data_IF_873258122361
#
_entry.id   IF_873258122361
#
_cell.length_a   1.000
_cell.length_b   1.000
_cell.length_c   1.000
_cell.angle_alpha   90.00
_cell.angle_beta   90.00
_cell.angle_gamma   90.00
#
_symmetry.space_group_name_H-M   'P 1'
#
loop_
_entity.id
_entity.type
_entity.pdbx_description
1 polymer ?
#
# COMPACT_ATOMS: atom_id res chain seq x y z
N UNK A 1 36.54 -5.92 -28.65
CA UNK A 1 35.74 -6.75 -28.40
C UNK A 1 34.55 -6.45 -27.46
N UNK A 2 33.68 -5.89 -27.82
CA UNK A 2 32.33 -5.22 -27.46
C UNK A 2 31.57 -5.61 -26.67
N UNK A 3 31.32 -5.66 -25.21
CA UNK A 3 30.78 -6.07 -24.45
C UNK A 3 29.32 -5.72 -24.72
N UNK A 4 28.51 -6.09 -24.93
CA UNK A 4 27.19 -6.82 -25.05
C UNK A 4 26.37 -6.50 -23.04
N UNK A 5 25.93 -5.56 -22.94
CA UNK A 5 24.57 -5.27 -22.03
C UNK A 5 23.83 -6.49 -22.23
N UNK A 6 23.73 -7.50 -21.61
CA UNK A 6 22.63 -7.82 -21.46
C UNK A 6 21.14 -7.30 -21.23
N UNK A 7 20.71 -7.50 -22.07
CA UNK A 7 19.09 -6.65 -21.65
C UNK A 7 18.74 -7.61 -20.79
N UNK A 8 18.65 -8.13 -19.44
CA UNK A 8 17.64 -8.78 -19.09
C UNK A 8 16.24 -8.61 -19.10
N UNK A 9 15.56 -9.17 -20.35
CA UNK A 9 14.61 -9.27 -20.19
C UNK A 9 13.61 -9.52 -18.79
N UNK A 10 12.63 -8.39 -19.02
CA UNK A 10 11.99 -8.66 -17.28
C UNK A 10 10.83 -10.04 -17.70
N UNK A 11 11.29 -10.86 -16.37
CA UNK A 11 10.45 -12.03 -16.83
C UNK A 11 8.85 -11.61 -16.87
N UNK A 12 8.61 -13.25 -17.90
CA UNK A 12 7.09 -12.49 -18.48
C UNK A 12 6.37 -12.95 -17.38
N UNK A 13 6.55 -13.27 -16.15
CA UNK A 13 5.60 -13.53 -14.84
C UNK A 13 5.72 -12.07 -13.97
N UNK A 14 6.58 -11.26 -14.47
CA UNK A 14 6.90 -9.78 -13.29
C UNK A 14 5.28 -9.61 -12.73
N UNK A 15 5.11 -8.97 -12.14
CA UNK A 15 3.81 -8.65 -11.23
C UNK A 15 2.53 -9.50 -11.13
N UNK A 16 3.08 -11.25 -11.44
CA UNK A 16 2.17 -12.48 -11.77
C UNK A 16 2.15 -13.06 -10.45
N UNK A 17 0.91 -12.78 -9.65
CA UNK A 17 0.80 -13.35 -8.45
C UNK A 17 0.62 -14.97 -8.44
N UNK A 18 0.67 -15.70 -9.60
CA UNK A 18 0.45 -17.01 -9.92
C UNK A 18 1.46 -18.23 -9.58
N UNK A 19 2.42 -17.75 -9.94
CA UNK A 19 3.54 -18.52 -9.67
C UNK A 19 4.35 -17.95 -8.74
N UNK A 20 3.99 -17.14 -7.27
CA UNK A 20 4.88 -16.68 -6.65
C UNK A 20 4.50 -18.19 -5.29
N UNK A 21 5.28 -17.61 -4.58
CA UNK A 21 5.84 -18.70 -3.59
C UNK A 21 6.12 -17.92 -2.32
N UNK A 22 5.82 -18.48 -0.50
CA UNK A 22 6.62 -17.75 -0.07
C UNK A 22 8.01 -18.70 0.56
N UNK A 23 9.00 -17.44 0.10
CA UNK A 23 10.51 -17.87 0.26
C UNK A 23 11.00 -17.88 1.69
N UNK A 24 10.07 -18.89 2.44
CA UNK A 24 10.52 -19.31 4.09
C UNK A 24 11.17 -17.93 4.61
N UNK A 25 11.00 -16.60 4.15
CA UNK A 25 11.37 -15.33 4.88
C UNK A 25 10.51 -14.39 5.19
N UNK A 26 10.58 -14.13 6.84
CA UNK A 26 10.07 -13.14 7.01
C UNK A 26 10.83 -12.86 8.33
N UNK A 27 10.52 -11.10 8.56
CA UNK A 27 10.93 -9.84 9.36
C UNK A 27 10.29 -9.48 10.55
N UNK A 28 10.38 -9.25 11.61
CA UNK A 28 9.77 -8.45 12.69
C UNK A 28 9.65 -7.09 12.23
N UNK A 29 9.46 -6.29 12.30
CA UNK A 29 9.20 -4.67 12.31
C UNK A 29 9.49 -4.19 13.67
N UNK A 30 10.53 -3.88 14.34
CA UNK A 30 10.80 -3.07 15.14
C UNK A 30 9.74 -2.39 16.26
N UNK A 31 9.71 -2.36 17.19
CA UNK A 31 9.15 -1.73 18.00
C UNK A 31 9.84 0.10 18.64
N UNK A 32 8.85 0.87 18.07
CA UNK A 32 9.39 2.11 18.35
C UNK A 32 9.57 2.51 19.44
N UNK A 33 8.84 2.01 20.87
CA UNK A 33 8.63 2.25 22.06
C UNK A 33 9.82 1.45 23.13
N UNK A 34 9.83 0.03 22.78
CA UNK A 34 10.95 -0.51 23.81
C UNK A 34 10.62 -2.16 23.28
N UNK A 35 11.75 -2.91 23.28
CA UNK A 35 11.58 -4.32 23.09
C UNK A 35 10.19 -4.86 23.73
N UNK A 36 9.50 -4.28 24.83
CA UNK A 36 8.52 -4.52 25.92
C UNK A 36 7.26 -4.09 25.12
N UNK A 37 6.32 -4.71 24.33
CA UNK A 37 5.11 -4.97 23.77
C UNK A 37 4.53 -4.06 24.14
N UNK A 38 4.77 -2.88 23.31
CA UNK A 38 3.83 -1.44 23.06
C UNK A 38 3.21 -1.63 21.49
N UNK A 39 2.07 -3.12 20.97
CA UNK A 39 1.94 -3.67 19.73
C UNK A 39 1.43 -2.08 18.91
N UNK A 40 2.12 -1.75 17.79
CA UNK A 40 2.00 -1.23 17.35
C UNK A 40 0.82 -1.60 15.71
N UNK A 41 -0.41 -1.24 16.01
CA UNK A 41 -1.28 -2.12 15.61
C UNK A 41 -1.37 -1.76 14.37
N UNK A 42 -0.46 -1.75 13.14
CA UNK A 42 -0.82 -1.23 11.63
C UNK A 42 -1.93 -1.14 11.15
N UNK A 43 -2.62 -0.41 10.75
CA UNK A 43 -3.96 0.00 10.12
C UNK A 43 -3.49 0.26 8.76
N UNK A 44 -2.57 0.57 8.08
CA UNK A 44 -2.09 0.13 6.56
C UNK A 44 -0.63 0.63 6.76
N UNK A 45 0.27 0.60 5.49
CA UNK A 45 1.58 1.29 5.17
C UNK A 45 1.91 1.87 3.98
N UNK A 46 2.67 2.20 3.87
CA UNK A 46 3.40 3.03 2.32
C UNK A 46 4.61 2.47 2.39
N UNK A 47 5.16 2.10 1.28
CA UNK A 47 6.46 2.00 1.10
C UNK A 47 6.79 2.91 0.11
N UNK A 48 8.30 3.66 -0.07
CA UNK A 48 8.71 4.63 -0.51
C UNK A 48 9.22 4.03 -1.99
N UNK A 49 9.00 4.56 -3.32
CA UNK A 49 9.18 4.31 -4.48
C UNK A 49 10.55 3.72 -4.72
N UNK A 50 11.40 4.63 -3.77
CA UNK A 50 12.62 3.88 -4.25
C UNK A 50 13.27 2.81 -3.41
N UNK A 51 12.22 1.91 -2.36
CA UNK A 51 12.27 0.60 -1.62
C UNK A 51 12.74 1.44 -0.49
N UNK A 52 13.54 1.93 -0.19
CA UNK A 52 14.24 2.54 0.81
C UNK A 52 14.03 2.76 2.21
N UNK A 53 12.18 3.38 2.57
CA UNK A 53 11.64 3.89 3.51
C UNK A 53 10.07 3.02 3.44
N UNK A 54 9.96 2.86 4.67
CA UNK A 54 8.45 2.51 4.56
C UNK A 54 7.87 3.05 5.84
N UNK A 55 6.55 3.12 6.22
CA UNK A 55 5.93 4.02 7.12
C UNK A 55 4.47 3.35 7.19
N UNK A 56 4.19 3.12 9.09
CA UNK A 56 3.27 2.22 9.15
C UNK A 56 2.75 3.48 10.23
N UNK A 57 1.67 3.42 9.66
CA UNK A 57 0.37 4.08 10.71
C UNK A 57 -0.32 3.11 11.53
N UNK A 58 -0.64 3.14 12.79
CA UNK A 58 -0.83 2.94 14.11
C UNK A 58 -2.19 3.56 14.98
N UNK A 59 -2.77 2.46 15.07
CA UNK A 59 -4.39 2.96 16.21
C UNK A 59 -3.99 4.45 17.03
N UNK A 60 -2.65 4.52 17.12
CA UNK A 60 -2.57 5.93 18.30
C UNK A 60 -2.58 7.04 17.39
N UNK A 61 -3.12 7.49 16.11
CA UNK A 61 -2.69 8.53 15.46
C UNK A 61 -1.67 8.57 14.62
N UNK A 62 -0.54 8.05 15.14
CA UNK A 62 1.07 8.14 14.68
C UNK A 62 1.18 7.29 13.67
N UNK A 63 2.12 7.94 12.97
CA UNK A 63 2.94 7.58 12.00
C UNK A 63 4.38 7.07 11.86
N UNK A 64 4.65 5.81 12.10
CA UNK A 64 6.17 5.33 12.30
C UNK A 64 6.98 5.42 10.97
N UNK A 65 8.59 5.71 10.62
CA UNK A 65 8.80 5.58 9.64
C UNK A 65 10.00 4.74 10.12
N UNK A 66 10.48 3.70 9.15
CA UNK A 66 11.25 2.85 9.22
C UNK A 66 12.37 2.63 7.53
N UNK A 67 13.14 1.62 7.69
CA UNK A 67 14.25 2.08 6.74
C UNK A 67 14.47 0.41 6.11
N UNK A 68 14.40 -0.29 4.60
CA UNK A 68 14.75 -1.21 4.40
C UNK A 68 16.26 -1.29 3.86
N UNK A 69 16.99 -1.67 3.50
CA UNK A 69 18.92 -1.42 3.75
C UNK A 69 19.23 -2.93 3.20
N UNK A 70 19.52 -3.16 1.65
CA UNK A 70 19.15 -2.43 1.10
C UNK A 70 17.77 -2.35 0.70
N UNK A 71 17.56 -1.59 -0.34
CA UNK A 71 16.03 -1.14 -1.43
C UNK A 71 15.06 -2.72 -1.33
N UNK A 72 13.91 -2.56 -0.85
CA UNK A 72 12.92 -3.59 -0.73
C UNK A 72 13.78 -4.95 -0.35
N UNK A 73 14.71 -4.79 0.55
CA UNK A 73 15.31 -6.10 1.17
C UNK A 73 14.75 -6.08 2.83
N UNK A 74 13.95 -6.97 3.15
CA UNK A 74 13.37 -7.40 4.30
C UNK A 74 14.28 -7.61 5.61
N UNK A 75 15.91 -7.88 4.81
CA UNK A 75 16.55 -8.91 5.69
C UNK A 75 17.17 -7.91 6.96
N UNK A 76 16.88 -6.71 6.70
CA UNK A 76 17.49 -5.61 7.55
C UNK A 76 16.07 -4.49 7.74
N UNK A 77 15.66 -4.37 8.88
CA UNK A 77 14.68 -3.78 8.79
C UNK A 77 14.86 -2.80 10.12
N UNK A 78 14.87 -1.83 9.92
CA UNK A 78 15.37 -0.65 10.98
C UNK A 78 14.05 0.35 11.17
N UNK A 79 13.91 0.79 12.45
CA UNK A 79 13.30 1.94 13.27
C UNK A 79 14.24 3.03 12.98
N UNK A 80 13.41 4.34 11.89
CA UNK A 80 14.29 5.56 11.84
C UNK A 80 14.48 6.44 13.09
N UNK A 81 13.85 6.27 14.40
CA UNK A 81 13.27 6.90 15.19
C UNK A 81 12.80 8.16 14.99
N UNK A 82 11.98 7.78 14.08
CA UNK A 82 10.67 9.01 13.60
C UNK A 82 9.54 8.47 13.64
N UNK A 83 8.70 9.70 13.77
CA UNK A 83 7.02 9.74 13.73
C UNK A 83 6.17 11.14 14.04
N UNK A 84 5.36 10.91 13.06
CA UNK A 84 4.36 12.07 13.75
C UNK A 84 3.04 11.66 14.77
N UNK A 85 2.63 12.33 15.17
CA UNK A 85 1.59 12.20 16.12
C UNK A 85 -0.01 13.03 14.95
N UNK A 86 0.14 13.32 14.26
CA UNK A 86 -0.59 14.78 13.56
C UNK A 86 -1.27 13.60 12.08
N UNK A 87 -1.61 12.27 12.20
CA UNK A 87 -1.94 11.95 11.55
C UNK A 87 -2.97 11.18 12.03
N UNK A 88 -4.15 10.94 11.83
CA UNK A 88 -5.61 10.28 12.00
C UNK A 88 -5.59 9.88 10.76
N UNK A 89 -5.15 8.57 10.60
CA UNK A 89 -5.46 7.74 9.61
C UNK A 89 -6.01 6.43 9.80
N UNK A 90 -6.85 5.38 8.53
CA UNK A 90 -6.54 4.11 8.16
C UNK A 90 -5.78 3.29 7.76
N UNK A 91 -5.18 4.47 6.21
CA UNK A 91 -3.95 3.83 5.40
C UNK A 91 -3.45 5.01 5.07
N UNK A 92 -2.47 4.57 4.08
CA UNK A 92 -1.04 6.01 3.71
C UNK A 92 -1.11 5.46 2.71
N UNK A 93 -0.73 6.44 1.79
CA UNK A 93 0.17 6.34 0.03
C UNK A 93 0.81 7.64 0.09
N UNK A 94 2.46 7.18 -0.22
CA UNK A 94 3.25 8.36 -0.55
C UNK A 94 3.35 8.54 -1.93
N UNK A 95 3.78 9.54 -2.17
CA UNK A 95 3.67 10.50 -3.62
C UNK A 95 5.17 10.03 -4.30
N UNK A 96 4.86 10.24 -5.63
CA UNK A 96 6.97 10.17 -5.86
C UNK A 96 6.69 11.79 -6.88
N UNK A 97 7.19 12.76 -5.98
CA UNK A 97 8.66 12.48 -5.52
C UNK A 97 8.89 12.60 -4.13
N UNK A 98 8.32 11.31 -2.85
CA UNK A 98 8.20 11.11 -1.42
C UNK A 98 8.47 12.75 -0.85
N UNK A 99 7.83 13.20 -1.88
CA UNK A 99 7.44 14.93 -1.12
C UNK A 99 6.52 15.42 -0.49
N UNK A 100 4.81 14.64 -0.49
CA UNK A 100 3.59 14.66 0.42
C UNK A 100 2.95 13.32 0.46
N UNK A 101 2.19 12.93 1.01
CA UNK A 101 1.22 11.82 1.31
C UNK A 101 0.41 11.79 1.75
N UNK A 102 -0.50 11.00 0.64
CA UNK A 102 -1.65 10.86 1.06
C UNK A 102 -2.34 10.49 2.31
N UNK A 103 -3.61 10.83 3.28
CA UNK A 103 -3.83 10.07 4.17
C UNK A 103 -5.41 9.83 4.00
N UNK A 104 -5.87 8.68 4.54
CA UNK A 104 -7.12 7.96 5.08
C UNK A 104 -7.96 8.23 5.89
N UNK A 105 -8.63 9.32 5.71
CA UNK A 105 -9.34 9.81 6.95
C UNK A 105 -10.43 8.99 7.01
N UNK A 106 -10.93 8.09 7.48
CA UNK A 106 -12.00 7.24 7.50
C UNK A 106 -13.25 7.76 7.99
N UNK A 107 -12.89 8.43 9.59
CA UNK A 107 -13.81 9.10 10.10
C UNK A 107 -14.33 10.31 9.69
N UNK A 108 -13.36 10.84 8.81
CA UNK A 108 -13.85 12.39 8.65
C UNK A 108 -14.22 12.16 6.87
N UNK A 109 -14.39 10.87 6.42
CA UNK A 109 -14.15 10.57 5.16
C UNK A 109 -14.23 11.22 3.84
N UNK A 110 -12.62 11.26 3.90
CA UNK A 110 -11.87 12.12 3.54
C UNK A 110 -10.49 11.55 2.82
N UNK A 111 -10.01 11.70 1.96
CA UNK A 111 -8.67 11.99 1.35
C UNK A 111 -7.55 13.63 1.85
N UNK A 112 -7.12 13.06 2.83
CA UNK A 112 -6.66 14.06 3.40
C UNK A 112 -4.95 14.14 2.84
N UNK A 113 -3.70 15.41 2.37
CA UNK A 113 -2.83 15.69 1.77
C UNK A 113 -1.79 16.27 2.90
N UNK A 114 -0.58 15.69 3.22
CA UNK A 114 0.62 16.05 3.79
C UNK A 114 1.65 16.55 3.25
N UNK A 115 2.17 17.24 3.45
CA UNK A 115 3.65 17.26 3.13
C UNK A 115 4.97 17.27 4.10
N UNK A 116 6.31 16.93 3.57
CA UNK A 116 7.47 16.64 4.26
C UNK A 116 8.03 17.80 4.00
N UNK A 117 8.36 19.11 4.97
CA UNK A 117 9.36 19.46 4.88
C UNK A 117 10.85 19.45 4.85
N UNK A 118 11.29 18.25 4.62
CA UNK A 118 12.07 17.09 4.85
C UNK A 118 11.66 15.81 4.00
N UNK A 119 11.98 15.53 2.35
CA UNK A 119 11.28 14.79 1.99
C UNK A 119 11.52 13.40 3.10
N UNK A 120 10.91 12.34 2.43
CA UNK A 120 11.00 11.07 3.07
C UNK A 120 11.17 11.24 4.77
N UNK A 121 10.43 12.31 5.50
CA UNK A 121 10.85 12.61 6.92
C UNK A 121 9.43 12.52 7.51
N UNK A 122 8.92 11.28 7.86
CA UNK A 122 7.63 11.31 8.42
C UNK A 122 7.62 12.94 9.70
N UNK A 123 8.58 12.55 10.39
CA UNK A 123 8.73 13.86 11.77
C UNK A 123 8.06 15.07 11.27
N UNK A 124 8.50 14.98 9.48
CA UNK A 124 8.08 17.00 9.16
C UNK A 124 6.85 17.14 8.47
N UNK A 125 5.82 16.15 8.82
CA UNK A 125 4.90 15.68 8.15
C UNK A 125 4.08 16.58 8.64
N UNK A 126 2.80 17.53 7.94
CA UNK A 126 1.87 18.76 8.08
C UNK A 126 1.18 18.83 7.15
N UNK A 127 0.04 18.90 7.54
CA UNK A 127 -1.27 19.08 7.05
C UNK A 127 -1.40 20.17 5.30
N UNK A 128 -1.59 19.63 4.40
CA UNK A 128 -1.10 20.56 3.23
C UNK A 128 -2.31 21.59 3.25
N UNK A 129 -3.28 21.43 3.92
CA UNK A 129 -4.91 22.60 3.70
C UNK A 129 -4.98 21.64 2.55
N UNK A 130 -4.92 20.48 1.53
CA UNK A 130 -5.51 20.35 0.65
C UNK A 130 -6.25 18.83 0.52
N UNK A 131 -7.49 18.56 0.38
CA UNK A 131 -8.41 17.30 0.62
C UNK A 131 -9.23 17.61 -0.54
N UNK A 132 -9.70 15.85 -0.29
CA UNK A 132 -11.23 15.88 -1.03
C UNK A 132 -12.56 14.67 0.03
N UNK A 133 -13.04 14.85 -0.90
CA UNK A 133 -14.26 14.18 0.53
C UNK A 133 -14.68 12.70 -0.49
N UNK A 134 -14.08 11.41 -0.01
CA UNK A 134 -14.60 10.01 -1.00
C UNK A 134 -16.22 10.04 -0.91
N UNK A 135 -16.30 9.05 -1.74
CA UNK A 135 -18.15 9.09 -2.40
C UNK A 135 -18.95 9.07 -0.68
N UNK A 136 -19.62 9.11 -0.41
CA UNK A 136 -21.11 8.83 0.39
C UNK A 136 -21.49 7.40 0.15
N UNK A 137 -21.35 7.25 -1.49
CA UNK A 137 -21.88 5.40 -1.63
C UNK A 137 -21.23 4.34 -0.97
N UNK A 138 -19.88 4.73 0.45
CA UNK A 138 -19.37 4.18 1.37
C UNK A 138 -20.63 3.11 1.52
N UNK A 139 -22.00 4.40 2.25
CA UNK A 139 -22.70 4.07 3.23
C UNK A 139 -22.19 3.44 4.28
N UNK A 140 -22.83 2.85 4.93
CA UNK A 140 -22.20 2.26 6.97
C UNK A 140 -20.44 1.90 6.66
N UNK A 141 -20.24 1.40 5.69
CA UNK A 141 -19.05 0.97 4.99
C UNK A 141 -17.74 2.18 5.36
N UNK A 142 -16.51 2.48 5.87
CA UNK A 142 -15.25 2.46 5.59
C UNK A 142 -14.43 2.77 4.32
N UNK A 143 -13.64 3.70 4.20
CA UNK A 143 -12.74 3.74 3.32
C UNK A 143 -11.26 2.59 4.17
N UNK A 144 -10.87 2.08 3.94
CA UNK A 144 -9.94 1.09 5.03
C UNK A 144 -8.14 1.10 4.00
N UNK A 145 -8.17 1.18 2.73
CA UNK A 145 -7.25 1.36 1.76
C UNK A 145 -7.14 2.33 0.96
N UNK A 146 -5.95 2.67 0.63
CA UNK A 146 -5.77 3.57 -0.43
C UNK A 146 -4.44 3.56 -1.18
N UNK A 147 -4.57 3.87 -2.23
CA UNK A 147 -3.50 4.22 -3.24
C UNK A 147 -3.51 4.91 -4.34
N UNK A 148 -2.64 5.24 -4.38
CA UNK A 148 -2.05 6.70 -5.82
C UNK A 148 -1.45 6.24 -6.54
N UNK A 149 -1.67 5.96 -7.73
CA UNK A 149 -0.94 5.89 -9.58
C UNK A 149 0.59 6.89 -9.19
N UNK A 150 1.06 6.00 -10.67
CA UNK A 150 2.40 6.68 -10.18
C UNK A 150 2.77 7.94 -10.69
N UNK A 151 1.46 8.13 -11.78
CA UNK A 151 1.50 9.75 -12.51
C UNK A 151 0.65 10.77 -11.25
N UNK A 152 0.33 10.38 -10.11
CA UNK A 152 -0.25 10.82 -9.08
C UNK A 152 -1.66 11.63 -9.32
N UNK A 153 -1.99 11.21 -10.57
CA UNK A 153 -3.50 11.73 -10.71
C UNK A 153 -4.67 10.70 -10.37
N UNK A 154 -4.57 9.21 -10.33
CA UNK A 154 -5.76 8.44 -10.13
C UNK A 154 -5.18 7.78 -8.30
N UNK A 155 -6.13 7.91 -7.82
CA UNK A 155 -6.83 8.13 -6.46
C UNK A 155 -7.28 6.86 -6.37
N UNK A 156 -7.25 5.77 -5.47
CA UNK A 156 -7.75 4.20 -5.37
C UNK A 156 -8.13 4.31 -3.87
N UNK A 157 -9.70 4.08 -3.27
CA UNK A 157 -9.65 3.81 -2.24
C UNK A 157 -10.78 2.49 -1.91
N UNK A 158 -10.31 1.89 -1.26
CA UNK A 158 -10.85 0.29 -1.19
C UNK A 158 -11.82 0.59 0.30
N UNK A 159 -12.72 0.22 0.36
CA UNK A 159 -13.24 0.07 1.65
C UNK A 159 -13.67 -1.59 1.98
N UNK A 160 -13.63 -2.04 3.15
CA UNK A 160 -14.31 -2.84 3.67
C UNK A 160 -14.76 -4.24 3.25
N UNK A 161 -15.98 -3.91 2.95
CA UNK A 161 -16.86 -4.93 2.13
C UNK A 161 -16.89 -5.04 0.37
N UNK A 162 -15.54 -4.23 0.24
CA UNK A 162 -14.67 -4.56 -1.78
C UNK A 162 -15.66 -3.52 -2.43
N UNK A 163 -16.26 -2.38 -1.72
CA UNK A 163 -16.35 -0.99 -3.09
C UNK A 163 -14.96 -0.64 -3.44
N UNK A 164 -14.22 -0.49 -4.51
CA UNK A 164 -13.51 0.29 -4.93
C UNK A 164 -13.78 1.25 -6.00
N UNK A 165 -13.17 2.64 -5.25
CA UNK A 165 -13.24 3.81 -5.87
C UNK A 165 -11.94 4.39 -6.78
N UNK A 166 -12.11 4.49 -7.59
CA UNK A 166 -11.38 5.78 -8.34
C UNK A 166 -11.42 6.86 -8.71
N UNK A 167 -10.76 7.91 -8.17
CA UNK A 167 -10.87 9.37 -8.16
C UNK A 167 -9.74 9.66 -9.37
N UNK A 168 -10.32 11.16 -9.92
CA UNK A 168 -9.25 11.40 -10.67
C UNK A 168 -8.43 12.75 -9.79
N UNK A 169 -7.29 13.28 -10.03
CA UNK A 169 -7.02 14.59 -9.67
C UNK A 169 -7.07 15.29 -11.26
N UNK A 170 -6.85 16.71 -11.15
CA UNK A 170 -6.25 17.55 -12.36
C UNK A 170 -5.27 17.56 -12.60
N UNK A 171 -4.80 18.09 -11.12
CA UNK A 171 -3.18 17.95 -11.25
C UNK A 171 -2.91 17.54 -10.35
N UNK A 172 -1.61 16.77 -10.94
CA UNK A 172 -0.68 15.54 -10.39
C UNK A 172 -0.45 15.81 -8.93
N UNK A 173 -0.80 14.54 -7.94
CA UNK A 173 -0.46 14.75 -6.36
C UNK A 173 -0.90 15.95 -5.77
N UNK A 174 -2.23 16.37 -6.50
CA UNK A 174 -2.87 17.76 -5.68
C UNK A 174 -4.18 17.23 -5.39
N UNK A 175 -4.29 16.89 -4.23
CA UNK A 175 -5.83 16.51 -3.57
C UNK A 175 -7.08 17.80 -3.91
N UNK A 176 -6.58 19.00 -3.47
CA UNK A 176 -7.43 20.09 -3.69
C UNK A 176 -7.87 20.25 -5.28
N UNK A 177 -7.64 19.53 -6.50
CA UNK A 177 -7.82 19.43 -7.82
C UNK A 177 -8.75 18.17 -8.15
N UNK A 178 -9.42 17.39 -7.12
CA UNK A 178 -10.11 16.10 -7.64
C UNK A 178 -11.39 16.43 -8.50
N UNK A 179 -11.43 15.84 -9.39
CA UNK A 179 -12.53 16.18 -10.51
C UNK A 179 -13.89 15.23 -10.28
N UNK A 180 -14.60 15.85 -10.57
CA UNK A 180 -16.18 15.80 -10.39
C UNK A 180 -16.39 14.37 -11.40
N UNK A 181 -17.13 13.32 -10.39
CA UNK A 181 -17.51 12.14 -10.79
C UNK A 181 -16.40 11.14 -9.89
N UNK A 182 -16.18 9.23 -10.42
CA UNK A 182 -15.79 8.69 -10.20
C UNK A 182 -15.95 6.84 -10.99
N UNK A 183 -15.17 6.31 -11.00
CA UNK A 183 -14.95 4.87 -11.34
C UNK A 183 -15.68 3.95 -10.17
N UNK A 184 -15.83 3.18 -10.75
CA UNK A 184 -16.79 1.99 -9.09
C UNK A 184 -16.13 0.54 -9.74
N UNK A 185 -15.84 -0.22 -9.31
CA UNK A 185 -15.60 -1.32 -9.25
C UNK A 185 -16.42 -2.66 -7.60
N UNK A 186 -16.80 -3.15 -8.09
CA UNK A 186 -17.41 -4.07 -6.96
C UNK A 186 -16.46 -5.55 -6.98
N UNK A 187 -16.22 -5.67 -5.62
CA UNK A 187 -14.97 -6.77 -5.82
C UNK A 187 -15.59 -7.39 -3.90
N UNK A 188 -17.04 -7.22 -3.89
CA UNK A 188 -17.88 -8.18 -2.36
C UNK A 188 -17.80 -8.94 -2.82
N UNK A 189 -17.36 -10.12 -3.68
CA UNK A 189 -17.55 -11.63 -3.50
C UNK A 189 -16.29 -11.49 -2.31
N UNK A 190 -15.05 -10.83 -1.90
CA UNK A 190 -14.39 -10.90 -1.24
C UNK A 190 -14.64 -10.58 0.20
N UNK A 191 -14.04 -10.43 1.51
CA UNK A 191 -14.80 -9.81 2.66
C UNK A 191 -13.37 -9.65 3.20
N UNK A 192 -13.29 -8.29 4.35
CA UNK A 192 -12.64 -8.16 5.24
C UNK A 192 -11.16 -8.00 4.13
N UNK A 193 -11.52 -6.68 3.43
CA UNK A 193 -10.34 -6.25 2.21
C UNK A 193 -9.40 -5.12 2.79
N UNK A 194 -7.91 -5.35 2.29
CA UNK A 194 -7.00 -4.83 3.20
C UNK A 194 -6.03 -4.57 2.41
N UNK A 195 -4.93 -3.10 1.80
CA UNK A 195 -4.23 -3.16 1.01
C UNK A 195 -4.31 -3.42 -0.35
N UNK A 196 -4.45 -2.36 -1.30
CA UNK A 196 -4.52 -2.92 -2.71
C UNK A 196 -3.06 -2.12 -3.31
N UNK A 197 -2.27 -2.69 -4.02
CA UNK A 197 -1.15 -2.39 -4.87
C UNK A 197 -1.39 -2.68 -6.26
N UNK A 198 -0.78 -1.60 -7.40
CA UNK A 198 -1.14 -2.09 -8.50
C UNK A 198 0.42 -2.32 -9.05
N UNK A 199 0.72 -2.78 -10.23
CA UNK A 199 2.01 -2.66 -10.95
C UNK A 199 2.24 -1.87 -11.57
N UNK A 200 3.50 -0.91 -11.63
CA UNK A 200 3.82 -0.11 -12.38
C UNK A 200 3.28 0.77 -13.08
N UNK A 201 2.92 -0.61 -14.64
CA UNK A 201 2.54 0.18 -15.74
C UNK A 201 0.95 -0.05 -15.59
N UNK A 202 -0.01 -0.23 -14.48
CA UNK A 202 -1.44 0.02 -14.30
C UNK A 202 -2.38 -1.14 -14.63
N UNK A 203 -1.53 -2.17 -15.20
CA UNK A 203 -2.30 -3.18 -16.25
C UNK A 203 -2.55 -4.46 -15.43
N UNK A 204 -2.15 -4.44 -14.11
CA UNK A 204 -2.27 -5.88 -12.18
C UNK A 204 -2.79 -4.96 -11.53
N UNK A 205 -3.48 -5.13 -10.81
CA UNK A 205 -3.76 -4.58 -9.55
C UNK A 205 -4.31 -5.82 -8.41
N UNK A 206 -3.27 -5.69 -7.54
CA UNK A 206 -3.84 -7.10 -6.20
C UNK A 206 -4.52 -6.25 -5.03
N UNK A 207 -5.45 -6.93 -4.26
CA UNK A 207 -6.01 -6.83 -3.03
C UNK A 207 -6.20 -8.23 -2.13
N UNK A 208 -5.77 -7.77 -1.08
CA UNK A 208 -5.57 -8.48 0.18
C UNK A 208 -6.60 -8.54 0.84
N UNK A 209 -6.54 -9.69 1.81
CA UNK A 209 -7.79 -10.04 2.47
C UNK A 209 -7.16 -10.41 3.64
N UNK A 210 -8.14 -9.97 5.30
CA UNK A 210 -7.70 -9.93 6.29
C UNK A 210 -8.14 -11.16 7.00
N UNK A 211 -7.94 -11.38 8.30
CA UNK A 211 -8.55 -12.59 9.07
C UNK A 211 -8.40 -14.46 8.60
N UNK A 212 -9.35 -14.42 8.61
CA UNK A 212 -9.68 -15.91 8.31
C UNK A 212 -8.93 -16.47 6.78
N UNK A 213 -9.49 -15.71 5.88
CA UNK A 213 -9.43 -16.18 4.75
C UNK A 213 -7.70 -16.10 4.12
N UNK A 214 -6.92 -15.04 4.35
CA UNK A 214 -5.36 -15.20 4.25
C UNK A 214 -5.10 -15.11 2.62
N UNK A 215 -5.89 -14.15 1.77
CA UNK A 215 -5.66 -14.22 0.44
C UNK A 215 -5.53 -12.72 -0.28
N UNK A 216 -4.66 -13.43 -1.57
CA UNK A 216 -4.55 -12.24 -2.25
C UNK A 216 -5.09 -12.45 -3.79
N UNK A 217 -6.15 -11.48 -4.21
CA UNK A 217 -6.67 -11.65 -5.17
C UNK A 217 -5.76 -10.79 -6.23
N UNK A 218 -5.89 -11.46 -7.61
CA UNK A 218 -5.22 -10.92 -8.86
C UNK A 218 -6.75 -10.01 -9.63
N UNK A 219 -6.45 -9.09 -10.14
CA UNK A 219 -7.24 -8.36 -11.36
C UNK A 219 -6.44 -7.77 -12.42
N UNK A 220 -6.61 -8.61 -13.79
CA UNK A 220 -6.28 -7.76 -14.92
C UNK A 220 -6.81 -6.19 -15.38
N UNK A 221 -6.11 -5.37 -15.62
CA UNK A 221 -6.59 -4.10 -16.22
C UNK A 221 -6.55 -4.68 -17.79
N UNK A 222 -7.85 -4.22 -18.67
CA UNK A 222 -7.32 -4.02 -19.97
C UNK A 222 -6.88 -2.82 -20.77
N UNK A 223 -7.19 -1.78 -19.95
CA UNK A 223 -6.78 -0.48 -20.02
C UNK A 223 -6.11 -0.07 -18.80
N UNK A 224 -4.85 0.65 -18.57
CA UNK A 224 -3.73 0.07 -17.73
C UNK A 224 -4.62 1.42 -17.17
N UNK A 225 -4.71 1.57 -15.39
CA UNK A 225 -5.16 2.50 -14.02
C UNK A 225 -6.40 2.58 -14.06
N UNK A 226 -6.99 1.65 -15.40
CA UNK A 226 -8.77 1.84 -15.21
C UNK A 226 -9.83 0.95 -14.69
N UNK A 227 -10.12 0.97 -13.46
CA UNK A 227 -10.76 -0.33 -12.96
C UNK A 227 -11.53 -0.73 -13.32
N UNK A 228 -12.60 0.21 -14.16
CA UNK A 228 -13.80 -0.53 -14.89
C UNK A 228 -13.76 -1.29 -15.63
N UNK A 229 -12.20 -2.06 -15.65
CA UNK A 229 -11.60 -2.54 -17.22
C UNK A 229 -11.18 -4.09 -16.31
N UNK A 230 -11.29 -3.82 -14.79
CA UNK A 230 -10.67 -4.87 -14.04
C UNK A 230 -11.63 -6.30 -14.11
N UNK A 231 -11.00 -7.39 -14.35
CA UNK A 231 -11.30 -8.67 -14.29
C UNK A 231 -10.12 -9.61 -13.42
N UNK A 232 -10.85 -10.30 -12.43
CA UNK A 232 -10.68 -11.23 -11.20
C UNK A 232 -9.73 -12.42 -12.33
N UNK A 233 -8.78 -12.71 -11.97
CA UNK A 233 -8.08 -13.86 -12.73
C UNK A 233 -6.76 -14.77 -12.56
N UNK A 234 -7.00 -14.51 -10.45
CA UNK A 234 -6.23 -15.42 -10.07
C UNK A 234 -6.41 -14.86 -8.56
N UNK A 235 -6.27 -15.76 -7.55
CA UNK A 235 -6.56 -15.96 -6.16
C UNK A 235 -4.96 -16.78 -5.16
N UNK A 236 -3.89 -16.16 -4.40
CA UNK A 236 -3.01 -16.53 -3.69
C UNK A 236 -2.93 -16.83 -2.47
N UNK A 237 -3.21 -18.23 -2.06
CA UNK A 237 -3.46 -18.54 -0.34
C UNK A 237 -2.07 -18.12 0.41
N UNK A 238 -2.34 -17.32 1.35
CA UNK A 238 -0.90 -16.79 2.03
C UNK A 238 -1.10 -17.63 3.35
N UNK A 239 -1.48 -18.85 3.35
CA UNK A 239 -1.81 -19.18 5.12
C UNK A 239 -0.28 -19.09 6.47
N UNK A 240 0.53 -18.63 6.16
CA UNK A 240 1.68 -18.33 6.97
C UNK A 240 1.23 -16.50 7.46
N UNK A 241 0.58 -15.63 6.67
CA UNK A 241 0.70 -14.24 7.12
C UNK A 241 -1.30 -14.31 7.51
N UNK A 242 -0.50 -13.85 8.83
CA UNK A 242 -2.39 -13.07 9.84
C UNK A 242 -3.31 -12.80 9.24
N UNK A 243 -3.09 -12.06 8.10
CA UNK A 243 -3.62 -11.08 7.53
C UNK A 243 -2.92 -10.15 6.45
N UNK A 244 -3.40 -10.02 5.47
CA UNK A 244 -2.48 -9.38 4.84
C UNK A 244 -3.06 -7.67 4.51
N UNK A 245 -2.34 -6.79 5.71
CA UNK A 245 -2.49 -5.43 5.80
C UNK A 245 -2.05 -4.71 4.52
N UNK A 246 -1.09 -4.94 4.09
CA UNK A 246 0.15 -4.11 3.19
C UNK A 246 0.80 -4.73 2.42
N UNK A 247 0.99 -4.78 0.81
CA UNK A 247 1.35 -5.40 -0.19
C UNK A 247 2.28 -4.37 -1.16
N UNK A 248 3.39 -4.92 -1.55
CA UNK A 248 4.50 -3.62 -1.96
C UNK A 248 4.97 -4.57 -3.43
N UNK A 249 5.09 -4.39 -4.06
CA UNK A 249 6.33 -4.90 -5.31
C UNK A 249 7.70 -4.49 -5.08
N UNK A 250 8.69 -5.02 -5.32
CA UNK A 250 9.81 -4.72 -5.97
C UNK A 250 9.65 -3.99 -7.70
N UNK A 251 10.78 -3.24 -7.67
CA UNK A 251 10.82 -2.39 -8.84
C UNK A 251 10.50 -3.41 -10.45
N UNK A 252 11.35 -4.58 -10.26
CA UNK A 252 11.41 -5.37 -10.98
C UNK A 252 9.88 -6.25 -11.11
N UNK A 253 9.30 -6.54 -10.04
CA UNK A 253 7.92 -7.66 -9.34
C UNK A 253 8.41 -8.52 -9.70
N UNK A 254 9.71 -9.02 -9.57
CA UNK A 254 9.92 -10.39 -8.76
C UNK A 254 10.08 -10.61 -7.08
N UNK A 255 9.96 -9.47 -6.85
CA UNK A 255 9.19 -10.12 -4.96
C UNK A 255 8.34 -8.92 -4.57
N UNK A 256 7.46 -9.64 -3.88
CA UNK A 256 5.84 -9.38 -3.32
C UNK A 256 6.46 -9.13 -1.81
N UNK A 257 6.43 -7.98 -1.10
CA UNK A 257 6.19 -7.67 0.50
C UNK A 257 4.67 -7.63 0.88
N UNK A 258 4.57 -8.40 1.75
CA UNK A 258 3.07 -8.77 2.26
C UNK A 258 4.10 -8.14 4.17
N UNK A 259 2.83 -7.37 4.08
CA UNK A 259 2.93 -7.29 5.50
C UNK A 259 1.33 -7.73 6.11
N UNK A 260 2.15 -8.11 7.36
CA UNK A 260 0.97 -9.13 8.33
C UNK A 260 0.28 -7.73 9.43
N UNK A 261 -0.13 -8.20 9.63
CA UNK A 261 -1.21 -7.75 11.31
C UNK A 261 -1.73 -8.99 11.86
N UNK A 262 -0.90 -8.56 13.66
CA UNK A 262 -1.91 -9.37 14.47
C UNK A 262 -2.64 -8.39 15.71
N UNK A 263 -4.00 -8.53 15.18
CA UNK A 263 -4.21 -7.82 17.08
C UNK A 263 -3.88 -8.08 18.08
N UNK A 264 -2.94 -9.17 18.39
CA UNK A 264 -2.29 -9.43 19.46
C UNK A 264 -0.38 -10.50 18.72
N UNK A 265 -0.09 -9.38 18.58
CA UNK A 265 1.34 -9.68 18.21
C UNK A 265 2.40 -8.97 17.79
N UNK A 266 3.95 -9.71 17.07
CA UNK A 266 5.03 -8.71 16.96
C UNK A 266 4.45 -8.43 14.91
N UNK A 267 4.33 -7.48 14.72
CA UNK A 267 3.67 -6.99 12.87
C UNK A 267 5.05 -7.88 12.20
N UNK A 268 4.90 -8.64 10.98
CA UNK A 268 5.97 -9.10 10.06
C UNK A 268 5.90 -8.85 8.73
N UNK A 269 6.59 -9.01 7.68
CA UNK A 269 6.78 -8.46 6.62
C UNK A 269 7.19 -9.87 6.20
N UNK A 270 6.87 -10.33 5.24
CA UNK A 270 6.99 -11.76 4.18
C UNK A 270 7.05 -11.68 3.10
N UNK A 271 8.17 -12.51 2.30
CA UNK A 271 8.36 -12.19 1.33
C UNK A 271 8.66 -13.51 0.17
N UNK A 272 7.65 -12.78 -0.84
CA UNK A 272 7.07 -14.13 -1.98
C UNK A 272 7.56 -13.66 -2.95
N UNK A 273 8.54 -14.87 -3.92
CA UNK A 273 9.17 -15.03 -4.88
C UNK A 273 8.39 -15.91 -5.51
N UNK A 274 8.76 -16.02 -6.62
CA UNK A 274 8.76 -16.55 -8.29
C UNK A 274 9.63 -18.18 -7.84
N UNK A 275 9.39 -19.13 -8.47
CA UNK A 275 9.90 -20.59 -8.22
C UNK A 275 10.92 -20.46 -9.25
#
# INVERSE_FOLDING_TARGET
>A
MTEFRSFYKRSPLSHDISNLVYSDQSTLIPDPVTPTNIKVQAQGWSVSENGQRFYIDSESNKANQYRLNPPYSIDSVFYDNKFTSSIINNDLAIDSPESTLFALESSNRQVQQYTFSTPRDISTATPAGKSFPISSNFGTNIGQSIFVGNNGTEVYVLGTNGDLYQYTLGTSWDASTKQLGFKFLDVTQNTFLYGIEFNPNGTRMIIGEVHSARKIHQYTLSTPWDISTATSNFTLSTPEVTGVHGMKWDTDGTELLVLSNISVGNHRIYRYTYM
#
